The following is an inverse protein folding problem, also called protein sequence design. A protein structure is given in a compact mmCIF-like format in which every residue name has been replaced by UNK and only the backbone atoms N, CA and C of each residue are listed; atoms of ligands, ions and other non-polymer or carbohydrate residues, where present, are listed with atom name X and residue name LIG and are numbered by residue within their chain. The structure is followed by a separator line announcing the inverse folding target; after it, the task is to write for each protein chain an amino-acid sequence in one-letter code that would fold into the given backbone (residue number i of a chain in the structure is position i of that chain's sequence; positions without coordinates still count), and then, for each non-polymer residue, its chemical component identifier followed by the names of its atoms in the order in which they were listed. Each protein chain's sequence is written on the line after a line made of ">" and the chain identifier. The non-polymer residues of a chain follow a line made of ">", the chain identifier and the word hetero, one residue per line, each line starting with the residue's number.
data_IF_492337123858
#
_entry.id   IF_492337123858
#
_cell.length_a   1.000
_cell.length_b   1.000
_cell.length_c   1.000
_cell.angle_alpha   90.00
_cell.angle_beta   90.00
_cell.angle_gamma   90.00
#
_symmetry.space_group_name_H-M   'P 1'
#
loop_
_entity.id
_entity.type
_entity.pdbx_description
1 polymer ?
#
# COMPACT_ATOMS: atom_id res chain seq x y z
N UNK A 1 26.22 0.79 -4.10
CA UNK A 1 25.21 1.68 -5.28
C UNK A 1 24.11 0.98 -5.01
N UNK A 2 23.42 1.56 -4.61
CA UNK A 2 21.43 1.15 -4.91
C UNK A 2 21.25 0.97 -6.42
N UNK A 3 20.76 -0.18 -6.52
CA UNK A 3 20.02 -0.58 -8.17
C UNK A 3 18.99 0.56 -8.07
N UNK A 4 17.93 0.37 -7.58
CA UNK A 4 16.71 1.07 -7.31
C UNK A 4 16.68 2.67 -6.13
N UNK A 5 17.02 3.80 -6.07
CA UNK A 5 17.10 4.71 -5.29
C UNK A 5 15.48 5.14 -4.82
N UNK A 6 16.09 5.47 -3.41
CA UNK A 6 14.65 5.64 -2.71
C UNK A 6 13.94 7.07 -3.04
N UNK A 7 12.54 6.71 -3.98
CA UNK A 7 11.85 7.51 -4.43
C UNK A 7 11.68 8.96 -4.26
N UNK A 8 12.08 10.02 -3.11
CA UNK A 8 11.30 10.76 -1.94
C UNK A 8 10.55 10.51 -1.39
N UNK A 9 9.81 11.81 -1.35
CA UNK A 9 8.60 11.47 -0.34
C UNK A 9 7.35 11.13 -0.64
N UNK A 10 6.71 10.89 0.32
CA UNK A 10 5.36 9.69 -0.37
C UNK A 10 4.11 10.05 0.58
N UNK A 11 3.12 9.42 0.44
CA UNK A 11 2.13 9.78 1.74
C UNK A 11 2.70 8.52 2.65
N UNK A 12 2.24 9.95 4.19
CA UNK A 12 3.18 9.38 5.27
C UNK A 12 1.71 8.28 5.34
N UNK A 13 1.13 8.04 5.45
CA UNK A 13 -0.37 6.91 6.04
C UNK A 13 0.18 5.59 4.88
N UNK A 14 0.68 5.96 3.77
CA UNK A 14 1.07 4.59 3.19
C UNK A 14 2.29 4.02 3.70
N UNK A 15 3.11 4.16 4.68
CA UNK A 15 3.87 3.20 5.52
C UNK A 15 3.37 2.77 6.31
N UNK A 16 2.47 2.71 6.82
CA UNK A 16 1.33 1.61 7.29
C UNK A 16 1.11 0.64 7.00
N UNK A 17 1.29 0.29 5.28
CA UNK A 17 1.42 -1.09 4.44
C UNK A 17 2.97 -1.38 4.04
N UNK A 18 3.82 -0.88 4.20
CA UNK A 18 5.29 -1.17 3.69
C UNK A 18 6.26 -2.32 4.62
N UNK A 19 6.25 -2.72 3.80
CA UNK A 19 7.31 -3.90 4.93
C UNK A 19 9.25 -3.00 4.66
N UNK A 20 9.61 -3.88 5.28
CA UNK A 20 11.37 -2.76 5.27
C UNK A 20 12.22 -3.02 4.22
N UNK A 21 11.52 -3.79 3.57
CA UNK A 21 12.07 -4.22 1.97
C UNK A 21 11.01 -3.60 0.91
N UNK A 22 10.42 -2.57 1.02
CA UNK A 22 9.60 -1.93 0.13
C UNK A 22 10.91 -1.32 -0.55
N UNK A 23 10.50 -1.40 -2.21
CA UNK A 23 10.67 -1.04 -2.99
C UNK A 23 9.89 0.09 -3.76
N UNK A 24 10.16 1.79 -3.34
CA UNK A 24 9.54 2.49 -3.40
C UNK A 24 10.81 3.45 -4.18
N UNK A 25 10.45 3.77 -5.60
CA UNK A 25 11.55 4.30 -6.25
C UNK A 25 11.01 5.78 -7.66
N UNK A 26 11.77 6.46 -8.16
CA UNK A 26 11.42 6.96 -8.97
C UNK A 26 12.81 7.25 -10.19
N UNK A 27 12.39 6.76 -11.27
CA UNK A 27 13.75 6.76 -11.88
C UNK A 27 13.28 7.27 -13.56
N UNK A 28 14.51 7.65 -14.14
CA UNK A 28 14.29 8.17 -15.72
C UNK A 28 14.01 6.70 -16.61
N UNK A 29 13.52 6.92 -17.80
CA UNK A 29 13.43 5.67 -18.83
C UNK A 29 15.00 5.26 -19.36
N UNK A 30 15.24 4.13 -18.97
CA UNK A 30 16.79 3.98 -19.27
C UNK A 30 16.68 2.77 -19.11
N UNK A 31 17.43 1.80 -19.96
CA UNK A 31 17.27 0.29 -20.07
C UNK A 31 17.91 -0.58 -19.41
N UNK A 32 18.78 0.02 -18.61
CA UNK A 32 19.13 -0.60 -17.29
C UNK A 32 18.36 -0.54 -16.25
N UNK A 33 17.56 0.52 -16.08
CA UNK A 33 16.87 0.28 -14.92
C UNK A 33 15.80 -0.33 -15.30
N UNK A 34 15.40 -0.53 -16.10
CA UNK A 34 13.98 -1.90 -16.71
C UNK A 34 14.46 -3.15 -16.03
N UNK A 35 15.67 -3.52 -16.80
CA UNK A 35 16.79 -4.66 -16.56
C UNK A 35 16.61 -4.92 -15.06
N UNK A 36 16.88 -3.90 -14.16
CA UNK A 36 16.71 -4.20 -12.72
C UNK A 36 15.61 -4.22 -12.01
N UNK A 37 14.51 -3.21 -12.64
CA UNK A 37 13.29 -3.36 -12.34
C UNK A 37 12.60 -4.97 -12.43
N UNK A 38 12.74 -5.58 -13.83
CA UNK A 38 12.44 -6.98 -14.10
C UNK A 38 13.04 -8.07 -13.21
N UNK A 39 14.23 -8.05 -12.85
CA UNK A 39 15.14 -8.68 -12.22
C UNK A 39 14.73 -8.23 -10.73
N UNK A 40 14.40 -7.61 -9.94
CA UNK A 40 13.65 -7.09 -8.45
C UNK A 40 12.36 -7.79 -8.47
N UNK A 41 11.49 -7.38 -9.70
CA UNK A 41 10.30 -8.08 -9.40
C UNK A 41 10.39 -9.57 -9.59
N UNK A 42 11.03 -10.34 -10.13
CA UNK A 42 11.18 -11.67 -10.76
C UNK A 42 11.76 -12.25 -8.94
N UNK A 43 12.63 -11.87 -7.79
CA UNK A 43 13.33 -12.28 -6.78
C UNK A 43 12.24 -12.24 -5.72
N UNK A 44 11.67 -10.49 -6.02
CA UNK A 44 10.76 -10.70 -5.29
C UNK A 44 9.03 -11.59 -4.73
N UNK A 45 9.21 -11.89 -6.15
CA UNK A 45 7.48 -12.63 -6.56
C UNK A 45 8.35 -14.59 -5.90
N UNK A 46 9.66 -14.55 -6.34
CA UNK A 46 10.35 -15.58 -5.73
C UNK A 46 10.10 -16.35 -4.64
N UNK A 47 10.62 -14.88 -3.27
CA UNK A 47 10.68 -14.87 -2.37
C UNK A 47 8.97 -15.10 -1.83
N UNK A 48 8.55 -14.26 -2.41
CA UNK A 48 6.81 -14.68 -1.91
C UNK A 48 6.52 -15.96 -2.03
N UNK A 49 6.74 -16.17 -2.77
CA UNK A 49 6.33 -17.87 -3.29
C UNK A 49 6.63 -18.93 -1.86
N UNK A 50 8.38 -18.30 -2.11
CA UNK A 50 8.23 -19.39 -0.69
C UNK A 50 7.80 -19.49 0.17
N UNK A 51 7.84 -17.92 0.74
CA UNK A 51 6.99 -17.66 1.71
C UNK A 51 5.24 -18.53 2.15
N UNK A 52 4.66 -18.32 0.95
CA UNK A 52 3.53 -19.23 0.88
C UNK A 52 3.67 -20.55 0.91
N UNK A 53 4.99 -21.44 0.24
CA UNK A 53 5.30 -22.71 0.57
C UNK A 53 5.44 -23.19 1.76
N UNK A 54 6.16 -22.12 3.00
CA UNK A 54 6.70 -22.37 4.43
C UNK A 54 5.22 -21.79 5.36
N UNK A 55 4.33 -20.89 4.68
CA UNK A 55 2.77 -21.06 5.20
C UNK A 55 2.42 -22.01 5.56
N UNK A 56 2.19 -22.27 7.24
CA UNK A 56 0.97 -22.95 7.93
C UNK A 56 -0.36 -22.17 8.12
N UNK A 57 -0.91 -23.24 7.91
CA UNK A 57 -2.77 -23.04 8.48
C UNK A 57 -3.25 -22.21 9.31
N UNK A 58 -3.53 -21.26 9.68
CA UNK A 58 -3.89 -20.70 11.41
C UNK A 58 -5.44 -21.53 11.27
N UNK A 59 -5.33 -21.80 12.58
CA UNK A 59 -6.57 -23.19 13.45
C UNK A 59 -7.07 -22.27 13.85
N UNK A 60 -6.59 -21.06 14.71
CA UNK A 60 -7.25 -20.14 15.54
C UNK A 60 -8.33 -19.66 15.13
N UNK A 61 -9.26 -19.33 15.74
CA UNK A 61 -10.47 -18.89 15.12
C UNK A 61 -10.04 -16.84 15.63
N UNK A 62 -9.64 -16.52 16.68
CA UNK A 62 -9.05 -15.20 16.86
C UNK A 62 -8.10 -14.95 16.10
N UNK A 63 -7.01 -15.19 15.52
CA UNK A 63 -6.60 -15.29 14.92
C UNK A 63 -6.64 -15.27 13.17
N UNK A 64 -7.58 -15.95 12.59
CA UNK A 64 -8.30 -15.94 12.04
C UNK A 64 -9.29 -14.69 11.56
N UNK A 65 -9.73 -14.51 12.83
CA UNK A 65 -10.69 -13.02 12.30
C UNK A 65 -9.87 -11.76 12.30
N UNK A 66 -8.34 -11.91 12.95
CA UNK A 66 -7.79 -10.70 13.52
C UNK A 66 -7.05 -10.43 11.78
N UNK A 67 -6.54 -11.77 11.01
CA UNK A 67 -5.91 -11.91 9.84
C UNK A 67 -6.90 -10.73 8.90
N UNK A 68 -7.91 -11.85 8.76
CA UNK A 68 -9.18 -10.89 8.10
C UNK A 68 -10.10 -9.68 8.28
N UNK A 69 -9.71 -8.49 9.27
CA UNK A 69 -9.68 -7.96 9.26
C UNK A 69 -8.42 -6.58 9.39
N UNK A 70 -7.29 -7.56 9.29
CA UNK A 70 -5.88 -6.72 8.81
C UNK A 70 -6.17 -6.94 7.32
N UNK A 71 -6.60 -7.72 6.47
CA UNK A 71 -6.75 -7.48 4.86
C UNK A 71 -7.95 -6.72 4.77
N UNK A 72 -9.18 -6.65 5.24
CA UNK A 72 -9.99 -5.93 4.83
C UNK A 72 -9.72 -4.62 5.01
N UNK A 73 -8.61 -4.39 6.30
CA UNK A 73 -8.89 -2.44 6.63
C UNK A 73 -7.65 -2.43 5.57
N UNK A 74 -6.52 -3.41 4.93
CA UNK A 74 -5.66 -2.80 3.68
C UNK A 74 -6.69 -2.68 2.63
N UNK A 75 -7.50 -3.61 2.32
CA UNK A 75 -8.56 -3.69 1.30
C UNK A 75 -9.17 -2.19 0.58
N UNK A 76 -9.54 -1.85 1.96
CA UNK A 76 -10.12 -0.66 2.11
C UNK A 76 -9.76 0.54 1.61
N UNK A 77 -8.84 0.30 2.66
CA UNK A 77 -7.93 2.15 2.33
C UNK A 77 -6.90 1.97 0.93
N UNK A 78 -6.77 1.17 0.16
CA UNK A 78 -6.53 1.14 -1.34
C UNK A 78 -7.13 1.04 -1.99
N UNK A 79 -8.81 0.83 -1.77
CA UNK A 79 -9.95 0.86 -2.91
C UNK A 79 -10.39 2.69 -2.72
N UNK A 80 -10.18 3.57 -1.56
CA UNK A 80 -10.40 4.44 -1.25
C UNK A 80 -9.48 5.36 -1.79
N UNK A 81 -8.01 5.64 -1.52
CA UNK A 81 -7.04 6.38 -1.69
C UNK A 81 -5.57 6.13 -2.69
N UNK A 82 -6.04 4.63 -3.48
CA UNK A 82 -4.85 4.56 -4.36
C UNK A 82 -4.53 5.90 -5.39
N UNK A 83 -3.28 5.67 -5.59
CA UNK A 83 -2.99 7.07 -6.51
C UNK A 83 -3.57 6.79 -8.22
N UNK A 84 -3.59 5.22 -8.28
CA UNK A 84 -4.32 4.64 -9.83
C UNK A 84 -5.85 5.56 -10.26
N UNK A 85 -6.40 5.50 -9.44
CA UNK A 85 -7.83 5.99 -9.66
C UNK A 85 -8.33 6.57 -10.44
N UNK A 86 -7.54 8.07 -10.58
CA UNK A 86 -7.41 9.07 -11.47
C UNK A 86 -7.36 8.60 -12.60
N UNK A 87 -6.12 8.00 -13.03
CA UNK A 87 -5.91 7.22 -14.29
C UNK A 87 -7.19 6.78 -15.12
N UNK A 88 -7.80 5.46 -14.11
CA UNK A 88 -8.62 4.78 -14.52
C UNK A 88 -10.01 5.06 -15.01
N UNK A 89 -10.27 6.14 -14.05
CA UNK A 89 -11.15 7.09 -14.50
C UNK A 89 -11.15 7.91 -15.38
N UNK A 90 -10.27 8.10 -15.57
CA UNK A 90 -10.28 8.77 -17.57
C UNK A 90 -10.13 8.25 -18.47
N UNK A 91 -9.52 6.45 -18.65
CA UNK A 91 -9.54 5.79 -19.61
C UNK A 91 -10.97 4.71 -19.63
N UNK A 92 -11.90 4.68 -18.65
CA UNK A 92 -12.99 4.06 -18.49
C UNK A 92 -14.17 4.68 -18.10
N UNK A 93 -13.80 5.95 -17.35
CA UNK A 93 -15.07 6.78 -17.01
C UNK A 93 -15.41 5.85 -15.48
N UNK A 94 -16.02 6.84 -14.90
CA UNK A 94 -15.87 6.92 -13.69
C UNK A 94 -16.81 5.54 -13.08
N UNK A 95 -18.32 5.39 -13.87
CA UNK A 95 -19.01 4.01 -13.25
C UNK A 95 -17.76 2.58 -13.66
N UNK A 96 -17.18 2.77 -14.32
CA UNK A 96 -16.54 1.11 -14.47
C UNK A 96 -15.28 1.76 -14.03
N UNK A 97 -14.75 2.57 -13.56
CA UNK A 97 -13.63 1.99 -12.25
C UNK A 97 -13.69 2.02 -10.96
N UNK A 98 -14.96 2.33 -11.17
CA UNK A 98 -15.87 2.28 -9.23
C UNK A 98 -15.93 0.72 -9.93
N UNK A 99 -16.23 0.36 -10.58
CA UNK A 99 -16.54 -1.86 -10.31
C UNK A 99 -15.03 -1.96 -10.75
N UNK A 100 -14.47 -1.91 -11.48
CA UNK A 100 -12.68 -2.41 -11.47
C UNK A 100 -12.06 -1.80 -9.87
N UNK A 101 -12.38 -1.21 -9.82
CA UNK A 101 -11.57 -0.95 -8.64
C UNK A 101 -11.84 -1.84 -7.29
N UNK A 102 -13.39 -1.82 -6.76
CA UNK A 102 -14.41 -2.52 -6.25
C UNK A 102 -14.15 -4.33 -6.28
N UNK A 103 -14.56 -4.29 -7.37
CA UNK A 103 -14.89 -6.23 -7.53
C UNK A 103 -14.05 -6.72 -8.75
N UNK A 104 -12.42 -6.19 -8.63
CA UNK A 104 -11.52 -6.77 -9.49
C UNK A 104 -10.22 -6.23 -8.65
N UNK A 105 -9.75 -5.05 -8.65
CA UNK A 105 -8.60 -4.82 -7.95
C UNK A 105 -8.17 -4.90 -6.44
N UNK A 106 -9.58 -4.54 -5.72
CA UNK A 106 -9.46 -4.72 -4.54
C UNK A 106 -10.68 -5.36 -3.70
N UNK A 107 -10.85 -6.43 -4.77
CA UNK A 107 -12.49 -7.78 -4.60
C UNK A 107 -12.02 -8.37 -3.22
N UNK A 108 -12.80 -8.30 -2.44
CA UNK A 108 -13.02 -8.36 -0.88
C UNK A 108 -13.44 -7.41 0.10
N UNK A 109 -13.77 -6.62 -0.51
CA UNK A 109 -14.29 -4.84 0.47
C UNK A 109 -15.84 -5.30 1.06
N UNK A 110 -16.74 -6.02 0.17
CA UNK A 110 -17.60 -6.30 0.68
C UNK A 110 -17.94 -7.57 1.24
N UNK A 111 -17.11 -8.71 0.99
CA UNK A 111 -17.11 -9.82 1.95
C UNK A 111 -16.09 -9.92 2.98
N UNK A 112 -14.97 -9.67 3.16
CA UNK A 112 -14.60 -9.99 4.28
C UNK A 112 -14.60 -9.04 5.41
N UNK A 113 -15.54 -7.82 5.40
CA UNK A 113 -15.88 -7.10 6.40
C UNK A 113 -17.53 -6.45 6.37
N UNK A 114 -17.52 -5.75 7.22
CA UNK A 114 -18.73 -4.42 7.18
C UNK A 114 -18.49 -2.78 7.58
N UNK A 115 -16.87 -3.05 7.94
CA UNK A 115 -16.65 -1.78 8.20
C UNK A 115 -15.89 -0.64 7.38
N UNK A 116 -16.35 0.17 7.20
CA UNK A 116 -16.37 1.45 5.94
C UNK A 116 -14.97 2.16 6.29
N UNK A 117 -14.58 3.51 5.41
CA UNK A 117 -13.38 3.43 4.91
C UNK A 117 -13.20 4.69 6.64
N UNK A 118 -13.99 5.34 6.79
CA UNK A 118 -14.29 5.49 7.99
C UNK A 118 -13.82 5.27 9.52
N UNK A 119 -14.30 4.29 9.20
CA UNK A 119 -14.35 3.34 10.94
C UNK A 119 -12.40 2.76 10.99
N UNK A 120 -12.48 2.88 9.96
CA UNK A 120 -10.49 2.42 10.19
C UNK A 120 -9.65 3.43 9.73
N UNK A 121 -10.30 4.99 9.05
CA UNK A 121 -9.27 5.94 9.26
C UNK A 121 -10.38 6.84 9.63
N UNK A 122 -10.81 7.41 10.92
CA UNK A 122 -11.39 8.45 11.35
C UNK A 122 -10.73 9.58 11.02
N UNK A 123 -9.41 9.49 11.08
CA UNK A 123 -8.86 11.15 10.25
C UNK A 123 -9.33 11.62 9.33
N UNK A 124 -10.08 11.13 8.49
CA UNK A 124 -10.62 11.37 7.13
C UNK A 124 -11.89 11.86 6.98
N UNK A 125 -12.45 12.48 8.01
CA UNK A 125 -13.60 12.13 8.10
C UNK A 125 -13.92 14.11 7.84
N UNK A 126 -14.73 14.75 7.26
CA UNK A 126 -15.49 15.88 6.97
C UNK A 126 -16.23 16.00 7.92
N UNK A 127 -16.44 17.52 8.22
CA UNK A 127 -17.84 17.96 9.29
C UNK A 127 -19.28 17.31 9.07
N UNK A 128 -19.11 17.31 7.39
CA UNK A 128 -20.44 16.15 6.92
C UNK A 128 -20.24 15.41 7.09
N UNK A 129 -19.47 14.48 7.86
CA UNK A 129 -19.59 13.47 7.74
C UNK A 129 -19.27 12.34 6.51
N UNK A 130 -18.66 13.13 5.51
CA UNK A 130 -18.14 12.43 4.16
C UNK A 130 -16.53 11.89 4.29
N UNK A 131 -16.17 11.43 3.39
CA UNK A 131 -14.48 11.51 3.22
C UNK A 131 -13.69 12.33 2.64
N UNK A 132 -12.80 12.68 3.71
CA UNK A 132 -11.79 14.02 3.16
C UNK A 132 -11.01 13.45 1.86
N UNK A 133 -11.16 14.44 0.53
CA UNK A 133 -10.99 14.06 -1.20
C UNK A 133 -9.19 14.42 -1.04
N UNK A 134 -8.88 14.72 0.25
CA UNK A 134 -7.07 14.46 -0.05
C UNK A 134 -7.10 13.31 0.09
N UNK A 135 -5.22 12.79 -0.11
CA UNK A 135 -4.68 11.47 -0.57
C UNK A 135 -4.10 11.34 0.95
N UNK A 136 -3.83 12.05 1.59
CA UNK A 136 -3.32 12.42 2.92
C UNK A 136 -3.94 13.34 3.82
N UNK A 137 -3.97 13.17 4.53
CA UNK A 137 -3.74 14.19 6.40
C UNK A 137 -2.90 14.52 6.51
N UNK A 138 -1.34 13.78 6.58
CA UNK A 138 -0.28 14.26 7.34
C UNK A 138 0.40 15.22 6.57
N UNK A 139 0.37 14.29 5.02
CA UNK A 139 0.50 15.52 3.66
C UNK A 139 2.12 14.16 3.37
N UNK A 140 2.60 14.93 2.82
CA UNK A 140 3.94 13.70 2.44
C UNK A 140 5.31 13.94 3.03
N UNK A 141 5.74 13.11 3.55
CA UNK A 141 6.72 12.57 4.46
C UNK A 141 8.22 11.68 3.58
N UNK A 142 9.00 11.19 4.56
CA UNK A 142 10.69 10.74 4.37
C UNK A 142 10.85 10.71 3.16
N UNK A 143 11.72 11.76 3.07
CA UNK A 143 12.37 11.83 1.47
C UNK A 143 13.71 11.45 1.60
N UNK A 144 14.14 10.47 2.68
CA UNK A 144 14.69 9.60 2.80
C UNK A 144 14.27 8.41 2.96
N UNK A 145 14.50 6.95 2.76
CA UNK A 145 14.07 5.63 3.30
C UNK A 145 14.14 5.42 4.73
N UNK A 146 13.55 5.09 5.16
CA UNK A 146 12.79 5.68 6.54
C UNK A 146 13.45 3.91 7.42
N UNK A 147 14.16 3.35 7.09
CA UNK A 147 14.34 1.82 6.89
C UNK A 147 16.13 2.31 7.38
N UNK A 148 16.80 1.40 8.13
CA UNK A 148 18.56 1.44 8.16
C UNK A 148 18.58 -0.06 7.21
N UNK A 149 19.95 -0.73 6.88
CA UNK A 149 20.12 -1.72 6.86
C UNK A 149 19.78 -3.06 7.25
N UNK A 150 19.76 -3.07 8.73
CA UNK A 150 19.21 -3.99 8.97
C UNK A 150 17.50 -4.35 8.83
N UNK A 151 16.89 -2.92 8.05
CA UNK A 151 15.91 -3.06 8.70
C UNK A 151 14.71 -2.33 9.63
N UNK A 152 15.81 -2.19 10.60
CA UNK A 152 14.45 -1.13 11.44
C UNK A 152 14.13 0.46 11.44
N UNK A 153 12.99 0.15 12.08
CA UNK A 153 12.74 1.77 11.30
C UNK A 153 13.29 2.84 11.82
N UNK A 154 13.75 4.14 11.25
CA UNK A 154 15.00 5.12 12.41
C UNK A 154 13.99 6.28 11.98
N UNK A 155 12.88 6.69 11.34
CA UNK A 155 12.34 7.84 10.76
C UNK A 155 11.90 8.66 12.29
N UNK A 156 12.35 8.13 13.58
CA UNK A 156 11.74 8.95 14.66
C UNK A 156 12.65 9.69 15.05
N UNK A 157 14.42 9.37 14.55
CA UNK A 157 15.35 9.85 15.09
C UNK A 157 16.19 11.18 14.52
N UNK A 158 15.50 11.34 13.40
CA UNK A 158 16.05 12.55 12.73
C UNK A 158 14.80 14.12 13.10
N UNK A 159 14.80 14.30 14.63
CA UNK A 159 14.56 16.20 15.11
C UNK A 159 15.67 16.09 16.06
N UNK A 160 16.79 16.60 15.53
CA UNK A 160 17.73 17.16 16.55
C UNK A 160 18.28 18.56 15.17
#
# INVERSE_FOLDING_TARGET
>A
MQLLPWGGKLTSESLKFFSPIVIWTKFQSVDCMYENLYSAFTEYYKAWLQLIEEAAEETDDALVLSNREAQHRYLTWRAEKDPGHGVLKRLVGEMRAKDVIRNFLFHGIEELGSKGFLDYFPEYRCQDGTVNQNRSMIGKSFESRPWDASGEFIANNTED
#
